data_IF_378018564512
#
_entry.id   IF_378018564512
#
_cell.length_a   1.000
_cell.length_b   1.000
_cell.length_c   1.000
_cell.angle_alpha   90.00
_cell.angle_beta   90.00
_cell.angle_gamma   90.00
#
_symmetry.space_group_name_H-M   'P 1'
#
loop_
_entity.id
_entity.type
_entity.pdbx_description
1 polymer ?
#
# COMPACT_ATOMS: atom_id res chain seq x y z
N UNK A 1 13.84 -45.81 17.78
CA UNK A 1 13.14 -44.39 17.56
C UNK A 1 13.37 -44.02 15.73
N UNK A 2 12.53 -44.60 14.80
CA UNK A 2 13.02 -44.27 13.45
C UNK A 2 12.35 -42.97 13.04
N UNK A 3 13.13 -42.10 12.55
CA UNK A 3 12.20 -40.91 11.54
C UNK A 3 11.56 -41.80 10.47
N UNK A 4 10.40 -41.37 10.39
CA UNK A 4 9.74 -41.48 9.21
C UNK A 4 9.21 -40.12 8.42
N UNK A 5 10.22 -40.35 7.34
CA UNK A 5 10.47 -38.88 6.40
C UNK A 5 8.68 -38.75 5.68
N UNK A 6 9.04 -37.36 6.37
CA UNK A 6 7.25 -36.86 5.66
C UNK A 6 7.68 -36.42 4.30
N UNK A 7 7.39 -37.17 3.63
CA UNK A 7 7.20 -37.03 1.67
C UNK A 7 6.01 -37.38 1.52
N UNK A 8 5.14 -37.84 2.28
CA UNK A 8 3.72 -37.47 1.27
C UNK A 8 3.03 -36.99 1.28
N UNK A 9 3.41 -35.68 2.07
CA UNK A 9 2.12 -34.43 1.03
C UNK A 9 2.39 -33.44 0.26
N UNK A 10 3.64 -33.76 -0.59
CA UNK A 10 4.11 -32.62 -1.64
C UNK A 10 3.60 -33.47 -2.88
N UNK A 11 2.90 -34.97 -2.91
CA UNK A 11 2.35 -35.48 -3.90
C UNK A 11 0.88 -34.92 -4.74
N UNK A 12 -0.45 -34.71 -3.97
CA UNK A 12 -1.61 -33.97 -4.59
C UNK A 12 -1.03 -32.90 -5.40
N UNK A 13 0.14 -31.63 -4.72
CA UNK A 13 0.46 -30.43 -5.26
C UNK A 13 0.59 -30.56 -6.77
N UNK A 14 1.55 -31.27 -6.62
CA UNK A 14 2.04 -31.59 -8.40
C UNK A 14 0.74 -32.24 -8.98
N UNK A 15 0.12 -32.58 -8.56
CA UNK A 15 -0.54 -33.46 -9.46
C UNK A 15 -2.26 -33.21 -9.93
N UNK A 16 -2.54 -31.87 -9.27
CA UNK A 16 -3.37 -31.02 -9.17
C UNK A 16 -2.90 -29.62 -9.04
N UNK A 17 -2.16 -28.99 -9.90
CA UNK A 17 -2.03 -27.79 -9.41
C UNK A 17 -3.48 -26.59 -9.52
N UNK A 18 -4.50 -26.94 -10.19
CA UNK A 18 -5.84 -26.33 -10.49
C UNK A 18 -6.45 -26.40 -8.85
N UNK A 19 -6.39 -27.26 -7.87
CA UNK A 19 -6.81 -27.24 -6.91
C UNK A 19 -6.34 -26.17 -6.01
N UNK A 20 -4.69 -26.68 -5.88
CA UNK A 20 -4.31 -25.82 -5.34
C UNK A 20 -4.35 -24.20 -5.70
N UNK A 21 -4.47 -24.02 -6.69
CA UNK A 21 -4.75 -22.78 -7.26
C UNK A 21 -5.54 -21.87 -6.68
N UNK A 22 -7.00 -22.57 -6.59
CA UNK A 22 -7.77 -22.33 -5.73
C UNK A 22 -8.39 -21.96 -4.66
N UNK A 23 -7.49 -22.84 -4.09
CA UNK A 23 -7.29 -23.00 -2.44
C UNK A 23 -6.54 -21.30 -2.01
N UNK A 24 -5.19 -21.00 -3.00
CA UNK A 24 -4.85 -19.68 -2.73
C UNK A 24 -5.97 -19.04 -2.37
N UNK A 25 -6.40 -18.61 -3.45
CA UNK A 25 -7.17 -17.20 -3.72
C UNK A 25 -8.30 -17.05 -2.67
N UNK A 26 -9.28 -18.29 -2.31
CA UNK A 26 -10.28 -18.57 -1.19
C UNK A 26 -9.45 -17.97 0.59
N UNK A 27 -8.25 -17.84 0.47
CA UNK A 27 -7.56 -17.71 2.34
C UNK A 27 -6.63 -16.31 1.69
N UNK A 28 -6.89 -16.16 0.63
CA UNK A 28 -6.11 -14.29 0.75
C UNK A 28 -7.19 -13.75 0.55
N UNK A 29 -6.86 -13.00 1.28
CA UNK A 29 -7.94 -11.46 1.67
C UNK A 29 -7.86 -10.79 0.43
N UNK A 30 -8.98 -10.22 -0.25
CA UNK A 30 -8.77 -9.34 -1.55
C UNK A 30 -8.26 -7.61 -0.37
N UNK A 31 -7.69 -7.10 -1.57
CA UNK A 31 -6.80 -5.68 -1.04
C UNK A 31 -8.09 -4.52 -0.61
N UNK A 32 -8.97 -4.59 -1.52
CA UNK A 32 -10.66 -3.87 -1.10
C UNK A 32 -11.05 -4.31 0.45
N UNK A 33 -10.49 -4.61 1.33
CA UNK A 33 -11.30 -5.17 2.51
C UNK A 33 -11.97 -4.33 3.52
N UNK A 34 -12.38 -3.97 3.73
CA UNK A 34 -13.04 -2.51 4.64
C UNK A 34 -12.41 -2.43 5.65
N UNK A 35 -11.55 -3.05 6.36
CA UNK A 35 -10.56 -2.85 6.76
C UNK A 35 -9.37 -2.19 7.11
N UNK A 36 -9.03 -2.65 5.76
CA UNK A 36 -7.71 -2.41 5.15
C UNK A 36 -8.52 -0.78 4.96
N UNK A 37 -9.14 -0.44 4.19
CA UNK A 37 -9.95 0.76 3.67
C UNK A 37 -9.91 1.68 4.73
N UNK A 38 -10.44 1.41 6.25
CA UNK A 38 -10.27 2.20 6.78
C UNK A 38 -9.11 2.67 7.85
N UNK A 39 -8.20 1.80 7.84
CA UNK A 39 -6.83 2.05 7.99
C UNK A 39 -6.29 3.37 7.51
N UNK A 40 -6.28 2.74 6.05
CA UNK A 40 -5.77 4.30 5.21
C UNK A 40 -6.53 5.21 4.80
N UNK A 41 -7.73 5.13 5.57
CA UNK A 41 -8.59 6.42 6.07
C UNK A 41 -8.07 7.38 6.77
N UNK A 42 -7.78 6.31 8.07
CA UNK A 42 -7.33 6.93 9.51
C UNK A 42 -5.80 7.24 9.25
N UNK A 43 -4.86 6.51 8.22
CA UNK A 43 -3.56 7.35 8.10
C UNK A 43 -3.58 8.21 7.17
N UNK A 44 -4.44 8.21 5.90
CA UNK A 44 -4.59 9.82 5.73
C UNK A 44 -5.51 11.26 6.36
N UNK A 45 -6.31 10.56 7.16
CA UNK A 45 -6.42 11.78 8.01
C UNK A 45 -5.24 12.11 9.10
N UNK A 46 -4.54 11.29 9.64
CA UNK A 46 -3.65 11.47 10.50
C UNK A 46 -2.11 12.08 9.86
N UNK A 47 -2.04 12.12 8.55
CA UNK A 47 -0.81 12.41 8.30
C UNK A 47 -1.46 13.97 7.39
N UNK A 48 -2.48 14.22 6.60
CA UNK A 48 -3.08 15.49 6.34
C UNK A 48 -3.31 16.50 7.27
N UNK A 49 -3.82 15.99 8.64
CA UNK A 49 -3.88 17.09 9.80
C UNK A 49 -2.69 17.17 10.66
N UNK A 50 -1.55 16.55 10.10
CA UNK A 50 -0.37 17.04 10.35
C UNK A 50 0.29 18.19 9.43
N UNK A 51 0.40 17.64 8.34
CA UNK A 51 1.02 18.09 7.20
C UNK A 51 0.49 19.67 7.18
N UNK A 52 -0.89 20.19 7.28
CA UNK A 52 -1.84 21.12 7.32
C UNK A 52 -1.37 22.13 8.59
N UNK A 53 -0.44 21.28 9.75
CA UNK A 53 -0.03 22.34 10.60
C UNK A 53 0.95 23.34 10.45
N UNK A 54 0.72 24.53 10.87
CA UNK A 54 2.20 25.75 10.74
C UNK A 54 3.74 25.03 11.10
N UNK A 55 3.56 24.25 11.88
CA UNK A 55 4.92 23.38 12.44
C UNK A 55 5.39 22.59 11.47
N UNK A 56 6.58 22.90 10.77
CA UNK A 56 7.43 22.51 10.17
C UNK A 56 7.81 20.86 10.64
N UNK A 57 7.76 20.94 12.30
CA UNK A 57 8.61 19.46 12.44
C UNK A 57 7.09 18.56 12.88
N UNK A 58 5.85 19.22 12.87
CA UNK A 58 4.89 18.14 12.53
C UNK A 58 4.66 17.88 11.21
N UNK A 59 4.45 19.00 10.00
CA UNK A 59 5.10 18.49 8.12
C UNK A 59 5.53 17.05 8.26
N UNK A 60 6.89 17.65 8.98
CA UNK A 60 8.09 16.05 9.06
C UNK A 60 7.47 14.86 9.37
N UNK A 61 6.39 15.20 10.62
CA UNK A 61 6.17 13.65 11.44
C UNK A 61 4.74 13.43 10.41
N UNK A 62 4.37 14.27 9.73
CA UNK A 62 2.96 13.89 8.99
C UNK A 62 3.73 12.94 7.23
N UNK A 63 4.73 13.39 6.50
CA UNK A 63 5.29 12.90 5.73
C UNK A 63 6.06 11.44 6.10
N UNK A 64 6.82 11.22 7.58
CA UNK A 64 7.23 10.16 8.17
C UNK A 64 6.40 9.22 8.22
N UNK A 65 4.80 9.37 8.51
CA UNK A 65 4.04 8.80 8.80
C UNK A 65 3.74 7.91 7.40
N UNK A 66 3.22 8.83 6.80
CA UNK A 66 3.00 8.17 5.32
C UNK A 66 3.47 7.37 4.38
N UNK A 67 4.84 7.51 5.11
CA UNK A 67 6.08 6.66 4.45
C UNK A 67 6.00 5.21 4.89
N UNK A 68 5.80 5.84 6.75
CA UNK A 68 5.65 4.47 7.01
C UNK A 68 4.52 3.97 6.49
N UNK A 69 3.68 4.27 6.64
CA UNK A 69 2.16 3.46 6.08
C UNK A 69 2.58 2.91 4.77
N UNK A 70 3.04 3.85 3.78
CA UNK A 70 3.04 2.95 2.51
C UNK A 70 3.97 1.75 2.28
N UNK A 71 5.36 1.76 3.01
CA UNK A 71 5.98 0.87 3.22
C UNK A 71 5.53 -0.31 3.84
N UNK A 72 5.04 -0.03 4.34
CA UNK A 72 3.72 -1.10 5.74
C UNK A 72 2.81 -1.45 4.73
N UNK A 73 2.12 -0.68 3.80
CA UNK A 73 0.83 -1.52 2.91
C UNK A 73 1.45 -2.28 2.33
N UNK A 74 2.50 -1.87 1.64
CA UNK A 74 2.75 -2.58 0.00
C UNK A 74 3.71 -3.85 0.55
N UNK A 75 4.59 -3.28 1.40
CA UNK A 75 6.15 -4.03 2.17
C UNK A 75 5.17 -5.73 2.81
N UNK A 76 3.72 -5.79 3.52
CA UNK A 76 2.95 -6.75 3.84
C UNK A 76 1.84 -7.91 3.10
N UNK A 77 2.11 -6.67 2.04
CA UNK A 77 0.87 -7.52 1.30
C UNK A 77 1.37 -8.50 0.28
N UNK A 78 0.50 -9.74 0.60
CA UNK A 78 0.82 -11.02 0.34
C UNK A 78 1.21 -10.90 -1.61
N UNK A 79 0.67 -10.18 -2.02
CA UNK A 79 1.10 -9.98 -3.66
C UNK A 79 2.46 -9.74 -3.53
N UNK A 80 2.60 -9.44 -2.70
CA UNK A 80 4.60 -9.12 -2.91
C UNK A 80 5.48 -10.38 -2.15
N UNK A 81 4.52 -11.38 -1.13
CA UNK A 81 5.33 -12.70 -0.57
C UNK A 81 6.02 -13.43 -1.53
N UNK A 82 7.17 -13.44 -1.08
CA UNK A 82 7.64 -14.83 -2.00
C UNK A 82 7.25 -15.92 -2.27
N UNK A 83 6.38 -16.58 -1.09
CA UNK A 83 5.59 -17.49 -1.01
C UNK A 83 4.57 -17.43 -1.75
N UNK A 84 3.56 -16.45 -1.56
CA UNK A 84 2.26 -16.29 -1.85
C UNK A 84 1.77 -15.79 -3.20
N UNK A 85 2.95 -14.61 -3.57
CA UNK A 85 3.18 -14.06 -4.67
C UNK A 85 2.84 -14.63 -6.11
N UNK A 86 3.72 -15.46 -6.31
CA UNK A 86 3.67 -16.17 -7.07
C UNK A 86 2.37 -16.68 -7.70
N UNK A 87 1.86 -17.41 -7.06
CA UNK A 87 0.62 -18.17 -7.05
C UNK A 87 -0.72 -17.16 -7.52
N UNK A 88 -0.43 -15.81 -6.43
CA UNK A 88 -2.00 -15.23 -6.55
C UNK A 88 -2.11 -14.65 -8.22
N UNK A 89 -0.39 -14.11 -8.70
CA UNK A 89 -0.54 -13.80 -9.84
C UNK A 89 -0.64 -14.75 -11.48
N UNK A 90 -0.53 -16.09 -11.16
CA UNK A 90 -0.44 -16.98 -12.10
C UNK A 90 -2.08 -17.13 -12.27
N UNK A 91 -2.85 -16.99 -10.63
CA UNK A 91 -4.12 -17.30 -10.41
C UNK A 91 -5.28 -16.32 -10.93
N UNK A 92 -4.75 -15.11 -10.93
CA UNK A 92 -5.79 -13.89 -11.33
C UNK A 92 -5.33 -13.82 -12.85
N UNK A 93 -6.74 -13.91 -13.53
CA UNK A 93 -6.36 -13.16 -15.03
C UNK A 93 -5.96 -12.01 -14.75
N UNK A 94 -5.26 -11.76 -16.11
CA UNK A 94 -4.46 -10.36 -16.22
C UNK A 94 -4.76 -9.07 -16.41
N UNK A 95 -6.73 -8.83 -16.23
CA UNK A 95 -7.43 -7.44 -16.08
C UNK A 95 -7.35 -7.43 -14.19
N UNK A 96 -7.41 -8.71 -13.58
CA UNK A 96 -7.71 -8.51 -12.37
C UNK A 96 -5.98 -8.62 -11.38
N UNK A 97 -5.44 -9.39 -11.94
CA UNK A 97 -4.20 -8.80 -10.96
C UNK A 97 -3.43 -7.13 -11.44
N UNK A 98 -4.13 -6.50 -12.13
CA UNK A 98 -3.50 -5.18 -12.60
C UNK A 98 -4.65 -4.35 -11.48
N UNK A 99 -5.77 -4.57 -11.81
CA UNK A 99 -6.41 -3.83 -10.45
C UNK A 99 -6.00 -3.67 -8.92
N UNK A 100 -5.75 -5.48 -8.63
CA UNK A 100 -5.58 -6.00 -7.33
C UNK A 100 -3.97 -4.95 -7.25
N UNK A 101 -3.17 -5.35 -8.14
CA UNK A 101 -1.58 -4.21 -7.98
C UNK A 101 -2.19 -3.13 -7.93
N UNK A 102 -3.02 -2.51 -8.08
CA UNK A 102 -3.35 -0.69 -8.68
C UNK A 102 -3.87 -0.29 -7.17
N UNK A 103 -4.71 -1.43 -6.59
CA UNK A 103 -5.13 -1.19 -5.61
C UNK A 103 -4.19 -1.16 -4.36
N UNK A 104 -4.02 -2.09 -3.91
CA UNK A 104 -2.44 -2.09 -3.22
C UNK A 104 -1.63 -1.07 -3.59
N UNK A 105 -1.00 -0.62 -4.80
CA UNK A 105 0.02 0.67 -4.62
C UNK A 105 -1.01 1.92 -4.14
N UNK A 106 -1.83 2.34 -4.55
CA UNK A 106 -2.79 3.09 -4.33
C UNK A 106 -3.38 3.58 -3.02
N UNK A 107 -3.34 2.80 -2.42
CA UNK A 107 -3.89 2.15 -0.86
C UNK A 107 -2.73 2.72 -0.05
N UNK A 108 -1.32 2.14 -0.70
CA UNK A 108 -0.12 2.30 0.23
C UNK A 108 0.33 3.45 0.05
N UNK A 109 -0.15 4.54 -1.20
CA UNK A 109 0.81 6.01 -1.83
C UNK A 109 -0.35 6.90 -1.25
N UNK A 110 -1.52 7.05 -1.35
CA UNK A 110 -2.48 8.27 -1.53
C UNK A 110 -2.03 9.11 -0.12
N UNK A 111 -1.93 8.39 1.14
CA UNK A 111 -1.59 9.25 2.02
C UNK A 111 -0.20 9.75 1.96
N UNK A 112 1.18 9.20 1.42
CA UNK A 112 1.87 9.91 0.49
C UNK A 112 1.59 11.67 -0.18
N UNK A 113 1.08 11.13 -1.42
CA UNK A 113 0.92 11.87 -2.01
C UNK A 113 0.19 12.89 -1.59
N UNK A 114 -1.00 12.81 -0.54
CA UNK A 114 -1.67 13.90 0.06
C UNK A 114 -0.23 14.75 1.00
N UNK A 115 0.24 14.20 1.50
CA UNK A 115 1.53 15.04 2.14
C UNK A 115 1.97 16.08 1.11
N UNK A 116 2.73 15.29 -0.14
CA UNK A 116 3.66 15.74 -0.83
C UNK A 116 2.37 17.11 -1.62
N UNK A 117 1.28 16.69 -1.57
CA UNK A 117 0.20 18.02 -2.40
C UNK A 117 0.65 19.16 -1.59
N UNK A 118 -0.01 18.82 -0.47
CA UNK A 118 -0.24 19.89 0.93
C UNK A 118 1.24 20.78 0.94
N UNK A 119 2.05 19.96 1.25
CA UNK A 119 3.73 20.47 0.78
C UNK A 119 3.48 21.70 0.12
N UNK A 120 3.54 21.46 -1.26
CA UNK A 120 3.90 22.07 -2.29
C UNK A 120 2.67 23.24 -2.79
N UNK A 121 1.82 23.17 -2.45
CA UNK A 121 0.79 23.98 -2.29
C UNK A 121 1.15 24.80 -1.20
N UNK A 122 1.27 24.45 0.00
CA UNK A 122 1.96 25.27 1.27
C UNK A 122 3.04 26.38 0.86
N UNK A 123 4.19 25.91 0.17
CA UNK A 123 5.34 26.49 -0.37
C UNK A 123 5.16 27.49 -1.97
N UNK A 124 4.60 27.00 -2.51
CA UNK A 124 3.95 27.81 -3.80
C UNK A 124 3.45 29.09 -3.06
N UNK A 125 2.29 29.34 -1.97
CA UNK A 125 1.78 29.95 -1.81
C UNK A 125 2.83 30.98 -0.87
N UNK A 126 4.05 30.53 -0.40
CA UNK A 126 4.91 31.47 0.47
C UNK A 126 5.78 31.73 -0.77
N UNK A 127 6.04 31.36 -1.89
CA UNK A 127 6.62 31.81 -2.72
C UNK A 127 6.02 33.02 -3.72
N UNK A 128 4.92 33.25 -3.60
CA UNK A 128 4.60 34.73 -3.98
C UNK A 128 5.20 35.65 -4.03
N UNK A 129 5.69 36.46 -5.04
CA UNK A 129 6.64 37.77 -3.96
C UNK A 129 5.80 38.62 -4.10
N UNK A 130 5.46 39.58 -3.28
CA UNK A 130 4.46 40.34 -3.51
C UNK A 130 5.14 40.99 -3.96
N UNK A 131 4.54 41.20 -5.39
CA UNK A 131 4.62 42.24 -6.94
C UNK A 131 5.20 43.43 -5.88
N UNK A 132 6.24 44.25 -6.00
CA UNK A 132 6.70 45.66 -5.75
C UNK A 132 5.45 46.71 -6.63
N UNK A 133 4.87 47.00 -5.45
CA UNK A 133 3.83 47.97 -5.30
C UNK A 133 4.65 49.40 -6.35
N UNK A 134 4.14 49.42 -7.59
CA UNK A 134 5.29 50.18 -8.15
C UNK A 134 4.09 51.51 -8.43
N UNK A 135 5.35 52.38 -7.45
CA UNK A 135 4.80 53.81 -7.18
C UNK A 135 4.87 54.63 -8.51
N UNK A 136 4.24 54.87 -8.53
CA UNK A 136 4.46 55.78 -9.80
C UNK A 136 3.35 57.35 -9.67
#
# INVERSE_FOLDING_TARGET
MPRTIRWAACLPVLALPRVARAEVLDKVAPPWEPFVLGCTLVALAVTVALALSGKKTLRAAGFVVALLWAVYRIGTDEWFSEDVGPHIRVDLPAGEARVWLGTIVLEGLVPLVAVLVIGAVTTSRYQRPDRPRSRA
#
